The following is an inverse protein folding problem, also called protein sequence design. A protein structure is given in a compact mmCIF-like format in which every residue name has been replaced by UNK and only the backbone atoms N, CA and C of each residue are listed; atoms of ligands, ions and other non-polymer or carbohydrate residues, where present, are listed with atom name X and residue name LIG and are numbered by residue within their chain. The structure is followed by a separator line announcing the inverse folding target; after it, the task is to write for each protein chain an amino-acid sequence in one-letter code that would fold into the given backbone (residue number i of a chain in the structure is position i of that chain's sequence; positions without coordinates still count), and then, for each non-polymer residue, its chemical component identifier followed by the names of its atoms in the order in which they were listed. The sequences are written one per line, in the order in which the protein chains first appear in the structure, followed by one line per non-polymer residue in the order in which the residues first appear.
data_IF_848914963111
#
_entry.id   IF_848914963111
#
_cell.length_a   1.000
_cell.length_b   1.000
_cell.length_c   1.000
_cell.angle_alpha   90.00
_cell.angle_beta   90.00
_cell.angle_gamma   90.00
#
_symmetry.space_group_name_H-M   'P 1'
#
loop_
_entity.id
_entity.type
_entity.pdbx_description
1 polymer ?
#
# COMPACT_ATOMS: atom_id res chain seq x y z
N UNK A 1 -30.97 -55.25 41.54
CA UNK A 1 -29.88 -54.94 40.22
C UNK A 1 -30.53 -53.70 39.24
N UNK A 2 -29.93 -52.60 39.54
CA UNK A 2 -29.08 -51.65 38.82
C UNK A 2 -29.31 -50.32 38.79
N UNK A 3 -27.35 -49.91 38.21
CA UNK A 3 -26.82 -49.15 38.94
C UNK A 3 -26.83 -48.30 37.35
N UNK A 4 -27.38 -47.26 37.35
CA UNK A 4 -26.97 -45.97 35.64
C UNK A 4 -26.69 -44.43 36.51
N UNK A 5 -25.54 -44.90 37.23
CA UNK A 5 -24.48 -43.84 36.63
C UNK A 5 -25.17 -42.29 35.73
N UNK A 6 -24.92 -41.44 36.81
CA UNK A 6 -24.87 -39.92 36.45
C UNK A 6 -23.79 -39.72 36.04
N UNK A 7 -23.42 -39.75 34.87
CA UNK A 7 -22.01 -39.41 34.18
C UNK A 7 -22.41 -38.89 32.94
N UNK A 8 -23.45 -37.75 32.52
CA UNK A 8 -23.47 -36.61 31.44
C UNK A 8 -23.99 -35.39 31.35
N UNK A 9 -23.27 -34.42 32.01
CA UNK A 9 -23.34 -33.03 31.56
C UNK A 9 -22.05 -32.72 31.33
N UNK A 10 -20.73 -33.14 32.04
CA UNK A 10 -19.36 -32.55 31.64
C UNK A 10 -18.62 -32.68 30.34
N UNK A 11 -19.02 -33.91 29.03
CA UNK A 11 -18.37 -33.94 28.46
C UNK A 11 -19.29 -32.87 27.35
N UNK A 12 -20.23 -31.86 27.32
CA UNK A 12 -20.56 -31.56 26.51
C UNK A 12 -20.17 -29.85 26.53
N UNK A 13 -19.43 -29.23 27.86
CA UNK A 13 -18.76 -28.36 28.06
C UNK A 13 -17.55 -27.92 27.64
N UNK A 14 -16.70 -29.30 27.46
CA UNK A 14 -15.41 -29.19 26.78
C UNK A 14 -15.54 -29.06 25.48
N UNK A 15 -16.35 -29.01 24.92
CA UNK A 15 -16.40 -29.30 23.26
C UNK A 15 -16.82 -27.50 22.82
N UNK A 16 -17.64 -26.57 23.74
CA UNK A 16 -17.64 -25.72 22.78
C UNK A 16 -16.46 -24.08 23.61
N UNK A 17 -15.52 -24.98 24.00
CA UNK A 17 -14.36 -24.07 24.39
C UNK A 17 -13.56 -24.16 23.89
N UNK A 18 -13.22 -25.31 23.05
CA UNK A 18 -12.30 -25.85 22.18
C UNK A 18 -12.32 -25.16 20.84
N UNK A 19 -13.43 -24.48 20.03
CA UNK A 19 -13.53 -24.09 18.84
C UNK A 19 -13.68 -22.77 18.68
N UNK A 20 -14.02 -22.25 19.80
CA UNK A 20 -14.11 -20.64 20.27
C UNK A 20 -12.77 -20.16 20.11
N UNK A 21 -11.51 -20.82 20.77
CA UNK A 21 -10.29 -19.90 21.08
C UNK A 21 -9.11 -19.55 19.67
N UNK A 22 -9.63 -19.58 19.28
CA UNK A 22 -8.77 -20.15 17.71
C UNK A 22 -9.25 -18.99 16.64
N UNK A 23 -10.50 -18.51 16.58
CA UNK A 23 -11.10 -17.70 15.69
C UNK A 23 -10.84 -16.30 16.28
N UNK A 24 -11.17 -15.97 17.36
CA UNK A 24 -11.23 -14.57 17.93
C UNK A 24 -9.75 -14.17 18.15
N UNK A 25 -8.52 -14.60 17.88
CA UNK A 25 -7.44 -14.00 18.29
C UNK A 25 -6.78 -13.02 17.04
N UNK A 26 -7.17 -13.95 15.92
CA UNK A 26 -7.05 -13.26 14.38
C UNK A 26 -7.34 -11.89 14.28
N UNK A 27 -8.28 -11.89 14.56
CA UNK A 27 -9.79 -10.69 14.24
C UNK A 27 -8.58 -9.06 15.38
N UNK A 28 -8.56 -9.80 16.80
CA UNK A 28 -7.95 -9.06 17.44
C UNK A 28 -6.71 -8.79 17.34
N UNK A 29 -5.85 -9.62 16.55
CA UNK A 29 -4.84 -8.90 16.67
C UNK A 29 -4.56 -7.84 15.27
N UNK A 30 -5.26 -8.18 14.42
CA UNK A 30 -5.45 -8.08 12.90
C UNK A 30 -6.19 -5.92 13.04
N UNK A 31 -6.94 -6.27 14.19
CA UNK A 31 -7.87 -5.09 14.78
C UNK A 31 -6.64 -3.98 14.97
N UNK A 32 -5.39 -4.50 16.32
CA UNK A 32 -4.96 -3.23 16.57
C UNK A 32 -3.50 -2.94 16.04
N UNK A 33 -3.47 -3.79 14.66
CA UNK A 33 -2.40 -3.52 13.28
C UNK A 33 -3.08 -2.14 12.48
N UNK A 34 -4.78 -2.03 12.20
CA UNK A 34 -5.60 -1.23 11.31
C UNK A 34 -5.43 -0.42 12.09
N UNK A 35 -6.27 -0.84 13.42
CA UNK A 35 -5.78 0.69 14.34
C UNK A 35 -4.54 1.58 14.28
N UNK A 36 -3.14 1.29 14.15
CA UNK A 36 -2.47 1.30 14.25
C UNK A 36 -2.13 2.39 13.44
N UNK A 37 -2.67 1.67 11.98
CA UNK A 37 -2.71 2.21 10.94
C UNK A 37 -3.41 3.52 10.81
N UNK A 38 -4.66 3.11 10.64
CA UNK A 38 -5.78 4.46 11.05
C UNK A 38 -5.44 5.45 11.46
N UNK A 39 -4.77 5.11 13.10
CA UNK A 39 -4.11 6.44 13.25
C UNK A 39 -3.24 7.56 13.03
N UNK A 40 -2.07 6.62 12.57
CA UNK A 40 -0.99 6.94 11.72
C UNK A 40 -0.84 8.02 10.57
N UNK A 41 -2.32 7.84 9.77
CA UNK A 41 -2.75 8.18 9.10
C UNK A 41 -3.85 9.41 8.82
N UNK A 42 -4.75 8.98 9.66
CA UNK A 42 -5.06 10.24 10.36
C UNK A 42 -4.12 11.40 10.92
N UNK A 43 -3.39 11.23 11.36
CA UNK A 43 -2.24 12.50 12.03
C UNK A 43 -1.74 12.91 10.45
N UNK A 44 -1.11 12.06 9.52
CA UNK A 44 -0.91 13.00 8.41
C UNK A 44 -1.72 14.07 7.31
N UNK A 45 -2.77 13.15 7.37
CA UNK A 45 -3.71 14.15 6.99
C UNK A 45 -4.24 15.21 7.82
N UNK A 46 -4.47 15.42 9.17
CA UNK A 46 -4.51 16.12 10.13
C UNK A 46 -3.41 17.33 9.95
N UNK A 47 -2.26 16.38 9.91
CA UNK A 47 -1.12 17.82 9.54
C UNK A 47 -1.36 18.27 7.93
N UNK A 48 -1.68 17.45 6.93
CA UNK A 48 -1.56 18.04 5.61
C UNK A 48 -2.72 18.74 5.48
N UNK A 49 -3.74 19.11 6.02
CA UNK A 49 -5.32 19.87 5.70
C UNK A 49 -5.50 20.62 7.20
N UNK A 50 -4.30 20.68 8.12
CA UNK A 50 -4.75 21.75 9.22
C UNK A 50 -5.90 21.92 9.78
N UNK A 51 -6.49 20.39 9.85
CA UNK A 51 -7.66 20.46 10.50
C UNK A 51 -8.17 18.54 11.16
N UNK A 52 -8.73 18.79 12.03
CA UNK A 52 -9.11 17.48 12.68
C UNK A 52 -9.74 15.96 11.10
N UNK A 53 -9.58 15.61 11.07
CA UNK A 53 -10.09 14.18 10.26
C UNK A 53 -10.81 13.07 10.83
N UNK A 54 -12.08 12.43 10.63
CA UNK A 54 -12.05 11.65 11.67
C UNK A 54 -12.01 10.03 10.50
N UNK A 55 -12.10 8.80 11.23
CA UNK A 55 -11.50 7.79 10.56
C UNK A 55 -13.00 6.83 11.11
N UNK A 56 -13.17 6.28 9.59
CA UNK A 56 -14.82 5.93 9.85
C UNK A 56 -15.00 4.56 9.06
N UNK A 57 -16.00 3.81 9.01
CA UNK A 57 -15.74 2.43 8.85
C UNK A 57 -14.67 1.45 8.90
N UNK A 58 -13.94 1.54 9.67
CA UNK A 58 -12.91 0.81 10.46
C UNK A 58 -13.14 -0.62 10.67
N UNK A 59 -12.79 -1.65 9.77
CA UNK A 59 -13.29 -3.25 9.83
C UNK A 59 -11.47 -3.45 9.58
N UNK A 60 -11.49 -4.66 10.14
CA UNK A 60 -10.35 -5.46 10.13
C UNK A 60 -10.67 -6.94 10.24
N UNK A 61 -9.98 -7.69 9.25
CA UNK A 61 -10.58 -9.72 9.43
C UNK A 61 -9.59 -10.30 8.53
N UNK A 62 -9.49 -12.09 8.69
CA UNK A 62 -9.18 -12.35 7.61
C UNK A 62 -9.94 -12.45 6.13
N UNK A 63 -8.67 -11.34 5.53
CA UNK A 63 -9.69 -11.57 4.16
C UNK A 63 -7.93 -10.90 3.14
N UNK A 64 -8.61 -11.11 1.93
CA UNK A 64 -7.35 -10.36 1.07
C UNK A 64 -7.28 -9.09 1.50
N UNK A 65 -8.46 -8.68 1.47
CA UNK A 65 -8.31 -7.28 2.16
C UNK A 65 -8.42 -7.29 4.34
N UNK A 66 -7.04 -7.36 4.88
CA UNK A 66 -7.14 -7.48 6.21
C UNK A 66 -7.76 -6.34 6.92
N UNK A 67 -7.56 -5.18 6.33
CA UNK A 67 -7.65 -3.64 6.91
C UNK A 67 -8.62 -2.70 5.66
N UNK A 68 -9.60 -2.15 6.51
CA UNK A 68 -10.38 -1.46 5.64
C UNK A 68 -10.73 -0.27 6.43
N UNK A 69 -10.58 1.18 6.30
CA UNK A 69 -10.64 2.82 7.10
C UNK A 69 -11.10 3.57 5.61
N UNK A 70 -12.08 4.52 6.10
CA UNK A 70 -12.69 5.77 5.61
C UNK A 70 -11.77 6.71 6.30
N UNK A 71 -10.92 7.82 5.43
CA UNK A 71 -10.43 9.09 5.71
C UNK A 71 -11.59 10.22 5.66
N UNK A 72 -12.26 10.64 6.87
CA UNK A 72 -13.28 11.83 6.26
C UNK A 72 -12.51 12.98 6.96
N UNK A 73 -12.40 13.75 5.11
CA UNK A 73 -11.70 15.23 5.43
C UNK A 73 -12.83 16.22 5.87
N UNK A 74 -13.83 16.48 5.49
CA UNK A 74 -14.95 17.16 5.29
C UNK A 74 -14.51 18.40 4.48
N UNK A 75 -13.73 18.30 3.87
CA UNK A 75 -13.32 19.10 2.81
C UNK A 75 -13.88 19.26 1.32
N UNK A 76 -14.12 20.31 0.85
CA UNK A 76 -14.69 20.49 -0.44
C UNK A 76 -13.56 20.55 -1.38
N UNK A 77 -12.29 19.79 -1.96
CA UNK A 77 -11.57 19.72 -2.90
C UNK A 77 -11.79 18.51 -4.29
N UNK A 78 -11.67 19.60 -5.00
CA UNK A 78 -11.72 18.93 -6.56
C UNK A 78 -10.79 18.24 -6.75
N UNK A 79 -10.67 17.15 -7.67
CA UNK A 79 -10.28 16.01 -8.05
C UNK A 79 -8.33 16.77 -8.41
N UNK A 80 -8.43 17.90 -9.92
CA UNK A 80 -7.73 18.37 -9.75
C UNK A 80 -6.98 19.20 -8.72
N UNK A 81 -7.40 19.74 -7.25
CA UNK A 81 -6.66 20.18 -6.27
C UNK A 81 -5.29 19.42 -5.82
N UNK A 82 -4.29 20.02 -5.66
CA UNK A 82 -2.82 19.59 -5.77
C UNK A 82 -2.62 18.82 -4.48
N UNK A 83 -3.19 19.95 -3.15
CA UNK A 83 -3.33 19.22 -1.89
C UNK A 83 -4.24 17.98 -1.90
N UNK A 84 -5.35 17.56 -2.40
CA UNK A 84 -5.95 16.84 -2.04
C UNK A 84 -5.02 15.05 -2.66
N UNK A 85 -4.18 15.48 -4.05
CA UNK A 85 -3.49 14.52 -4.70
C UNK A 85 -1.81 14.31 -3.75
N UNK A 86 -1.41 15.43 -3.25
CA UNK A 86 -0.19 15.54 -2.24
C UNK A 86 -1.05 14.26 -0.89
N UNK A 87 -1.67 14.62 -0.68
CA UNK A 87 -2.44 13.89 0.83
C UNK A 87 -2.27 12.22 0.33
N UNK A 88 -3.03 11.99 -0.51
CA UNK A 88 -3.36 10.84 -1.25
C UNK A 88 -1.79 10.02 -1.77
N UNK A 89 -1.11 10.84 -2.41
CA UNK A 89 0.09 10.61 -2.86
C UNK A 89 0.95 9.89 -1.09
N UNK A 90 1.02 10.56 -0.19
CA UNK A 90 1.24 10.55 1.61
C UNK A 90 1.22 9.42 2.26
N UNK A 91 -0.29 9.09 2.25
CA UNK A 91 -1.27 8.06 2.56
C UNK A 91 -0.81 6.65 1.71
N UNK A 92 -1.10 6.48 0.61
CA UNK A 92 -0.67 5.58 -0.58
C UNK A 92 0.86 5.14 0.23
N UNK A 93 1.82 5.80 0.07
CA UNK A 93 3.32 5.76 0.40
C UNK A 93 2.99 4.76 2.11
N UNK A 94 2.60 5.28 2.88
CA UNK A 94 2.39 4.78 3.99
C UNK A 94 1.85 3.47 4.44
N UNK A 95 0.65 3.31 3.49
CA UNK A 95 -0.24 2.19 3.17
C UNK A 95 1.31 1.17 2.59
N UNK A 96 1.86 1.05 1.70
CA UNK A 96 2.49 0.49 1.19
C UNK A 96 4.08 0.50 1.66
N UNK A 97 4.21 1.13 2.81
CA UNK A 97 5.54 1.32 3.42
C UNK A 97 5.29 0.27 5.06
N UNK A 98 3.97 0.20 5.18
CA UNK A 98 3.70 0.00 6.32
C UNK A 98 2.86 -1.82 5.79
N UNK A 99 2.10 -1.58 5.23
CA UNK A 99 1.36 -3.01 4.81
C UNK A 99 2.29 -4.11 3.71
N UNK A 100 2.37 -5.41 3.85
CA UNK A 100 2.75 -6.53 2.86
C UNK A 100 1.61 -6.42 1.93
N UNK A 101 0.31 -6.51 1.67
CA UNK A 101 -0.80 -6.71 1.34
C UNK A 101 -2.26 -6.04 2.05
N UNK A 102 -3.36 -6.33 1.01
CA UNK A 102 -4.34 -6.07 2.03
C UNK A 102 -5.63 -5.16 2.77
N UNK A 103 -4.58 -3.52 2.57
CA UNK A 103 -4.95 -2.74 2.91
C UNK A 103 -5.82 -1.54 2.24
N UNK A 104 -7.44 -1.41 2.30
CA UNK A 104 -7.96 -0.31 1.50
C UNK A 104 -8.14 0.76 2.37
N UNK A 105 -7.68 2.24 1.82
CA UNK A 105 -8.08 2.93 2.61
C UNK A 105 -8.78 4.41 1.43
N UNK A 106 -9.92 4.44 2.30
CA UNK A 106 -10.87 5.86 1.23
C UNK A 106 -10.82 7.03 1.59
N UNK A 107 -10.11 7.76 0.78
CA UNK A 107 -10.32 9.07 1.52
C UNK A 107 -11.61 9.99 0.97
N UNK A 108 -12.20 10.15 1.99
CA UNK A 108 -13.42 11.37 1.76
C UNK A 108 -13.76 12.39 1.72
N UNK A 109 -13.78 13.44 0.95
CA UNK A 109 -13.96 14.47 0.55
C UNK A 109 -16.02 14.84 0.10
N UNK A 110 -16.38 16.29 0.52
CA UNK A 110 -17.30 16.56 0.23
C UNK A 110 -17.93 16.46 -1.40
N UNK A 111 -17.24 16.70 -2.15
CA UNK A 111 -17.16 16.69 -3.92
C UNK A 111 -16.99 14.96 -3.96
N UNK A 112 -16.25 14.10 -3.30
CA UNK A 112 -16.02 12.96 -4.08
C UNK A 112 -14.85 11.76 -2.53
N UNK A 113 -14.51 10.94 -3.29
CA UNK A 113 -13.48 10.38 -2.92
C UNK A 113 -12.52 9.45 -3.83
N UNK A 114 -11.20 9.33 -2.93
CA UNK A 114 -10.00 8.48 -3.38
C UNK A 114 -10.11 6.95 -2.78
N UNK A 115 -9.81 6.07 -3.08
CA UNK A 115 -9.83 4.87 -3.00
C UNK A 115 -8.26 4.16 -3.05
N UNK A 116 -7.26 4.11 -2.16
CA UNK A 116 -6.22 3.18 -2.54
C UNK A 116 -5.85 2.31 -1.59
N UNK A 117 -5.74 1.50 -2.85
CA UNK A 117 -5.84 0.06 -2.17
C UNK A 117 -4.23 -0.28 -2.27
N UNK A 118 -3.78 -0.86 -0.95
CA UNK A 118 -2.07 -1.53 -1.09
C UNK A 118 -1.77 -2.33 -2.36
N UNK A 119 -0.21 -1.92 -2.81
CA UNK A 119 -0.24 -2.60 -3.90
C UNK A 119 0.45 -3.96 -3.76
N UNK A 120 0.14 -5.00 -4.18
CA UNK A 120 0.74 -6.56 -4.08
C UNK A 120 2.13 -6.45 -3.56
N UNK A 121 2.52 -7.40 -2.61
CA UNK A 121 3.81 -7.49 -2.55
C UNK A 121 5.09 -7.60 -4.14
N UNK A 122 4.55 -8.10 -5.14
CA UNK A 122 5.62 -8.63 -6.17
C UNK A 122 5.55 -6.98 -6.94
N UNK A 123 4.70 -5.98 -6.91
CA UNK A 123 4.98 -4.93 -7.13
C UNK A 123 5.57 -3.87 -5.65
N UNK A 124 5.62 -3.85 -4.76
CA UNK A 124 5.87 -3.68 -3.99
C UNK A 124 8.13 -3.85 -3.56
N UNK A 125 8.21 -5.40 -4.25
CA UNK A 125 9.42 -5.84 -4.05
C UNK A 125 9.87 -5.19 -5.32
N UNK A 126 8.94 -5.55 -6.69
CA UNK A 126 9.85 -4.48 -8.06
C UNK A 126 10.27 -3.32 -7.57
N UNK A 127 9.24 -2.33 -6.93
CA UNK A 127 9.75 -0.94 -6.49
C UNK A 127 10.75 -0.66 -5.79
N UNK A 128 10.82 -1.52 -4.51
CA UNK A 128 12.51 -1.64 -3.59
C UNK A 128 13.61 -2.20 -4.67
N UNK A 129 13.55 -3.23 -5.10
CA UNK A 129 14.65 -3.80 -6.16
C UNK A 129 14.58 -2.57 -7.03
N UNK A 130 13.67 -1.76 -7.67
CA UNK A 130 14.55 -0.70 -8.77
C UNK A 130 15.03 0.47 -7.94
N UNK A 131 14.25 0.60 -6.55
CA UNK A 131 14.80 1.78 -5.77
C UNK A 131 16.61 1.26 -5.74
N UNK A 132 16.78 0.20 -5.21
CA UNK A 132 18.09 0.05 -5.11
C UNK A 132 18.83 -0.15 -6.17
N UNK A 133 18.37 -0.57 -7.46
CA UNK A 133 18.99 -1.06 -8.88
C UNK A 133 19.96 0.38 -9.30
N UNK A 134 18.56 1.59 -8.80
CA UNK A 134 18.90 2.81 -9.48
C UNK A 134 20.35 3.63 -8.48
N UNK A 135 19.82 3.43 -7.17
CA UNK A 135 20.81 4.00 -6.29
C UNK A 135 21.84 3.62 -6.27
N UNK A 136 22.43 2.38 -6.81
CA UNK A 136 23.74 1.73 -6.87
C UNK A 136 23.94 1.92 -8.24
N UNK A 137 23.27 2.39 -9.18
CA UNK A 137 23.95 2.54 -10.41
C UNK A 137 24.43 4.10 -10.20
N UNK A 138 23.84 5.09 -9.65
CA UNK A 138 24.35 6.22 -10.08
C UNK A 138 24.80 7.03 -8.56
N UNK A 139 25.27 5.40 -7.22
CA UNK A 139 26.16 6.14 -6.54
C UNK A 139 25.34 7.13 -5.30
N UNK A 140 23.52 6.40 -5.33
CA UNK A 140 23.23 7.82 -4.53
C UNK A 140 23.16 7.93 -2.64
N UNK A 141 23.80 8.86 -2.34
CA UNK A 141 23.37 8.95 -1.01
C UNK A 141 22.08 8.32 -0.15
N UNK A 142 20.82 8.54 -1.16
CA UNK A 142 19.58 8.00 -0.77
C UNK A 142 18.91 7.31 -1.63
N UNK A 143 17.89 6.40 -1.68
CA UNK A 143 17.37 5.65 -2.82
C UNK A 143 16.21 6.69 -3.06
N UNK A 144 16.22 6.83 -4.36
CA UNK A 144 15.32 7.31 -5.07
C UNK A 144 13.28 7.01 -3.97
N UNK A 145 12.86 8.34 -5.10
CA UNK A 145 11.35 7.72 -3.65
C UNK A 145 10.62 7.72 -4.75
N UNK A 146 9.69 6.41 -4.02
CA UNK A 146 8.86 6.10 -5.09
C UNK A 146 7.11 6.48 -4.97
N UNK A 147 7.07 7.15 -6.05
CA UNK A 147 5.63 7.67 -6.53
C UNK A 147 4.70 6.75 -7.34
N UNK A 148 3.64 6.01 -6.23
CA UNK A 148 2.52 5.14 -7.15
C UNK A 148 1.91 5.87 -8.02
N UNK A 149 1.77 5.00 -9.13
CA UNK A 149 0.94 5.20 -10.16
C UNK A 149 -0.32 4.37 -9.81
N UNK A 150 -1.33 4.55 -10.24
CA UNK A 150 -3.00 4.22 -9.98
C UNK A 150 -2.87 3.20 -10.95
N UNK A 151 -3.40 2.11 -10.78
CA UNK A 151 -3.03 0.76 -11.52
C UNK A 151 -4.30 1.16 -12.79
N UNK A 152 -3.59 0.42 -13.94
CA UNK A 152 -4.40 0.70 -15.25
C UNK A 152 -4.43 -0.89 -16.05
N UNK A 153 -4.05 -1.06 -17.10
CA UNK A 153 -4.16 -2.16 -17.63
C UNK A 153 -3.19 -3.04 -17.43
N UNK A 154 -1.92 -2.77 -16.53
CA UNK A 154 -0.98 -2.97 -16.09
C UNK A 154 -1.22 -3.04 -14.24
N UNK A 155 -0.73 -4.24 -13.25
CA UNK A 155 -1.68 -4.81 -12.03
C UNK A 155 -0.30 -3.44 -11.16
N UNK A 156 0.99 -3.22 -11.90
CA UNK A 156 1.39 -2.81 -11.06
C UNK A 156 2.44 -1.25 -11.64
N UNK A 157 2.18 -0.21 -11.30
CA UNK A 157 2.48 0.64 -11.72
C UNK A 157 3.02 1.85 -10.73
N UNK A 158 4.47 2.70 -11.06
CA UNK A 158 5.38 3.57 -10.47
C UNK A 158 6.07 4.39 -10.86
N UNK A 159 7.31 5.35 -10.36
CA UNK A 159 7.78 6.15 -10.57
C UNK A 159 8.71 6.71 -9.78
N UNK A 160 10.16 6.30 -10.42
CA UNK A 160 11.49 6.72 -8.90
C UNK A 160 11.62 8.21 -9.78
N UNK A 161 11.37 9.16 -8.60
CA UNK A 161 12.15 10.56 -8.47
C UNK A 161 14.12 10.56 -8.94
N UNK A 162 14.30 11.17 -9.61
CA UNK A 162 16.19 10.88 -9.70
C UNK A 162 16.29 12.65 -9.70
N UNK A 163 16.65 13.06 -8.71
CA UNK A 163 17.67 13.99 -8.76
C UNK A 163 18.79 14.73 -9.21
N UNK A 164 19.09 14.08 -10.63
CA UNK A 164 20.43 14.44 -10.93
C UNK A 164 20.11 15.31 -12.43
N UNK A 165 20.74 16.12 -12.72
CA UNK A 165 20.78 16.53 -14.17
C UNK A 165 21.50 15.59 -15.14
N UNK A 166 20.88 15.39 -15.90
CA UNK A 166 21.48 14.00 -16.98
C UNK A 166 20.68 14.62 -17.97
N UNK A 167 21.60 14.89 -18.87
CA UNK A 167 20.64 15.20 -19.86
C UNK A 167 20.42 13.85 -21.39
N UNK A 168 19.28 13.74 -22.02
CA UNK A 168 18.33 12.93 -22.39
C UNK A 168 18.72 11.63 -23.01
N UNK A 169 20.38 12.01 -23.57
CA UNK A 169 21.09 11.47 -24.49
C UNK A 169 22.47 10.77 -23.77
N UNK A 170 22.14 10.62 -22.43
CA UNK A 170 22.98 10.33 -21.70
C UNK A 170 23.31 8.91 -21.80
N UNK A 171 24.70 8.25 -21.67
CA UNK A 171 24.76 6.79 -21.56
C UNK A 171 24.52 6.25 -20.47
N UNK A 172 24.85 6.96 -19.39
CA UNK A 172 24.40 6.91 -17.84
C UNK A 172 22.81 6.79 -17.62
N UNK A 173 21.74 7.06 -18.23
CA UNK A 173 20.49 6.71 -18.38
C UNK A 173 20.25 5.72 -19.20
N UNK A 174 20.75 5.31 -20.26
CA UNK A 174 20.68 3.93 -20.97
C UNK A 174 20.87 3.08 -20.07
N UNK A 175 22.17 3.20 -19.46
CA UNK A 175 22.29 2.25 -18.82
C UNK A 175 21.80 1.80 -17.06
N UNK A 176 20.79 2.88 -16.63
CA UNK A 176 19.94 3.04 -15.95
C UNK A 176 18.74 2.26 -16.21
N UNK A 177 18.11 2.77 -17.35
CA UNK A 177 16.89 1.68 -18.18
C UNK A 177 17.04 0.33 -18.87
N UNK A 178 18.31 0.18 -18.80
CA UNK A 178 18.56 -1.42 -19.07
C UNK A 178 18.82 -2.26 -18.06
N UNK A 179 19.35 -1.91 -16.78
CA UNK A 179 19.41 -2.54 -15.58
C UNK A 179 17.92 -2.99 -15.17
N UNK A 180 17.05 -1.51 -15.16
CA UNK A 180 16.18 -1.35 -14.69
C UNK A 180 15.10 -2.84 -15.45
N UNK A 181 14.96 -2.76 -16.69
CA UNK A 181 14.39 -3.81 -17.45
C UNK A 181 14.95 -5.09 -17.35
N UNK A 182 15.91 -5.11 -16.94
CA UNK A 182 16.24 -6.56 -16.81
C UNK A 182 16.12 -6.83 -14.85
N UNK A 183 15.73 -6.25 -14.19
CA UNK A 183 15.29 -6.54 -12.93
C UNK A 183 13.75 -6.46 -12.90
N UNK A 184 13.00 -6.08 -14.04
CA UNK A 184 11.42 -5.68 -13.33
C UNK A 184 10.57 -7.41 -14.17
N UNK A 185 9.79 -7.46 -13.08
CA UNK A 185 8.77 -8.69 -13.24
C UNK A 185 7.98 -8.08 -14.15
N UNK A 186 6.70 -9.11 -14.50
CA UNK A 186 5.98 -8.90 -15.55
C UNK A 186 4.86 -7.77 -15.33
N UNK A 187 3.79 -7.51 -16.10
CA UNK A 187 2.98 -6.66 -15.38
C UNK A 187 3.44 -5.55 -14.92
N UNK A 188 4.24 -4.96 -15.19
CA UNK A 188 4.74 -3.90 -13.81
C UNK A 188 5.38 -2.62 -15.10
N UNK A 189 5.10 -1.02 -15.10
CA UNK A 189 5.28 -0.27 -15.54
C UNK A 189 6.23 0.46 -14.24
N UNK A 190 7.40 1.12 -14.89
CA UNK A 190 8.44 1.77 -13.99
C UNK A 190 8.40 2.81 -15.18
N UNK A 191 8.32 4.55 -14.55
CA UNK A 191 9.05 5.74 -14.83
C UNK A 191 10.27 6.23 -14.36
N UNK A 192 11.21 6.31 -15.06
CA UNK A 192 12.07 7.07 -14.05
C UNK A 192 12.11 8.40 -14.72
N UNK A 193 11.88 9.42 -13.28
CA UNK A 193 11.56 10.71 -13.65
C UNK A 193 13.26 11.65 -13.69
N UNK A 194 13.41 12.10 -14.57
CA UNK A 194 14.52 13.47 -13.93
C UNK A 194 14.16 14.89 -14.49
N UNK A 195 15.10 15.53 -13.77
CA UNK A 195 14.89 17.14 -13.97
C UNK A 195 14.02 17.71 -15.33
N UNK A 196 14.33 17.27 -16.18
CA UNK A 196 13.75 17.76 -17.84
C UNK A 196 13.35 17.03 -18.27
N UNK A 197 13.32 15.73 -17.75
CA UNK A 197 12.41 14.81 -18.66
C UNK A 197 12.19 13.17 -18.32
N UNK A 198 11.67 12.33 -19.04
CA UNK A 198 11.17 10.99 -18.39
C UNK A 198 11.16 10.01 -19.37
N UNK A 199 12.16 8.80 -18.45
CA UNK A 199 12.34 7.48 -19.39
C UNK A 199 11.32 6.26 -18.46
N UNK A 200 10.25 5.59 -19.49
CA UNK A 200 9.12 5.02 -19.09
C UNK A 200 10.01 3.38 -19.98
N UNK A 201 9.81 2.46 -18.76
CA UNK A 201 9.88 1.24 -18.72
C UNK A 201 8.55 0.54 -18.47
N UNK A 202 8.05 -0.13 -20.00
CA UNK A 202 7.04 -1.32 -19.33
C UNK A 202 7.74 -3.08 -19.61
N UNK A 203 7.25 -3.42 -19.18
CA UNK A 203 7.47 -5.00 -18.75
C UNK A 203 5.83 -5.80 -19.12
N UNK A 204 5.03 -5.84 -20.23
CA UNK A 204 3.53 -6.31 -20.27
C UNK A 204 4.28 -7.78 -20.37
N UNK A 205 3.15 -8.69 -19.79
CA UNK A 205 3.18 -9.90 -20.25
C UNK A 205 3.14 -10.84 -21.65
N UNK A 206 3.50 -9.27 -22.78
CA UNK A 206 4.07 -9.90 -23.54
C UNK A 206 5.59 -9.96 -23.95
N UNK A 207 6.10 -9.24 -22.81
CA UNK A 207 7.48 -9.09 -23.08
C UNK A 207 7.86 -8.34 -23.67
N UNK A 208 7.51 -7.07 -23.90
CA UNK A 208 7.87 -5.91 -24.23
C UNK A 208 7.68 -4.60 -23.33
#
# INVERSE_FOLDING_TARGET
MARYRAFTPLVLIAIVFSTTGCLQWGEYAMSGECGNLSERIRDIANEAYGNEVSIEDEWAGESDVWCRFEVVTGKDLPESDSQRRDVADRVFAIVNDLSVEGVDVTIRYDTGSDTLSATSPECATAAHDTQNVVADHYELASSPAVQWGQPGTLSCRFSLSIYRDLPYAAEERAGARDLVRASLPRDVEVTLVYPDSRDTIVIDSRGN
#
